data_IF_022903579509
#
_entry.id   IF_022903579509
#
_cell.length_a   1.000
_cell.length_b   1.000
_cell.length_c   1.000
_cell.angle_alpha   90.00
_cell.angle_beta   90.00
_cell.angle_gamma   90.00
#
_symmetry.space_group_name_H-M   'P 1'
#
loop_
_entity.id
_entity.type
_entity.pdbx_description
1 polymer ?
#
# COMPACT_ATOMS: atom_id res chain seq x y z
N UNK A 1 -10.60 7.18 -14.42
CA UNK A 1 -9.22 6.43 -14.65
C UNK A 1 -8.75 5.05 -15.26
N UNK A 2 -7.50 5.80 -16.08
CA UNK A 2 -6.17 5.08 -17.33
C UNK A 2 -6.84 3.40 -16.95
N UNK A 3 -6.93 2.95 -18.03
CA UNK A 3 -6.55 1.25 -17.91
C UNK A 3 -5.66 0.63 -16.81
N UNK A 4 -4.62 1.14 -17.17
CA UNK A 4 -3.53 0.49 -15.91
C UNK A 4 -3.66 0.94 -14.92
N UNK A 5 -4.15 1.90 -14.25
CA UNK A 5 -4.62 2.37 -12.59
C UNK A 5 -6.00 1.13 -12.10
N UNK A 6 -6.30 0.87 -13.39
CA UNK A 6 -7.76 -0.37 -12.83
C UNK A 6 -6.90 -1.54 -13.26
N UNK A 7 -6.58 -1.81 -13.93
CA UNK A 7 -5.62 -3.18 -13.95
C UNK A 7 -4.35 -3.30 -12.43
N UNK A 8 -3.52 -2.45 -11.75
CA UNK A 8 -2.89 -2.23 -10.62
C UNK A 8 -4.40 -2.25 -9.45
N UNK A 9 -5.42 -1.15 -9.80
CA UNK A 9 -6.44 -1.55 -8.60
C UNK A 9 -6.94 -3.05 -8.40
N UNK A 10 -7.17 -3.47 -9.41
CA UNK A 10 -7.76 -4.88 -9.55
C UNK A 10 -6.42 -5.98 -8.90
N UNK A 11 -5.32 -5.77 -9.51
CA UNK A 11 -4.36 -7.21 -9.03
C UNK A 11 -4.05 -6.80 -7.36
N UNK A 12 -4.51 -5.36 -6.81
CA UNK A 12 -3.87 -5.13 -5.47
C UNK A 12 -5.02 -5.62 -4.55
N UNK A 13 -6.55 -5.86 -5.26
CA UNK A 13 -7.94 -6.30 -4.83
C UNK A 13 -7.10 -7.79 -4.70
N UNK A 14 -6.55 -8.26 -5.67
CA UNK A 14 -6.54 -9.85 -5.38
C UNK A 14 -5.18 -10.28 -4.47
N UNK A 15 -4.37 -9.41 -4.49
CA UNK A 15 -2.90 -9.40 -3.34
C UNK A 15 -3.62 -9.60 -1.85
N UNK A 16 -4.56 -8.29 -2.16
CA UNK A 16 -5.54 -8.35 -0.60
C UNK A 16 -6.11 -9.94 0.47
N UNK A 17 -6.73 -10.19 -1.33
CA UNK A 17 -7.49 -11.47 -1.13
C UNK A 17 -7.06 -12.40 -0.73
N UNK A 18 -5.54 -12.57 -1.23
CA UNK A 18 -4.29 -13.85 -1.33
C UNK A 18 -4.11 -13.54 0.25
N UNK A 19 -3.70 -12.75 0.77
CA UNK A 19 -3.30 -12.28 2.16
C UNK A 19 -4.11 -13.14 2.99
N UNK A 20 -5.52 -12.41 2.96
CA UNK A 20 -6.38 -12.63 4.10
C UNK A 20 -6.63 -14.03 4.08
N UNK A 21 -6.51 -14.92 3.10
CA UNK A 21 -6.43 -16.32 2.65
C UNK A 21 -5.28 -16.85 2.91
N UNK A 22 -4.22 -16.31 3.47
CA UNK A 22 -2.94 -16.34 4.48
C UNK A 22 -2.24 -17.66 2.68
N UNK A 23 -2.21 -17.31 1.82
CA UNK A 23 -1.76 -17.46 0.87
C UNK A 23 -0.19 -17.18 0.31
N UNK A 24 1.10 -17.79 0.32
CA UNK A 24 1.74 -17.00 0.67
C UNK A 24 2.07 -16.52 -1.16
N UNK A 25 2.75 -15.43 -1.42
CA UNK A 25 3.20 -14.60 -1.58
C UNK A 25 1.88 -13.36 -1.75
N UNK A 26 0.57 -13.77 -1.22
CA UNK A 26 -0.28 -12.46 -1.44
C UNK A 26 0.56 -11.08 -0.89
N UNK A 27 1.33 -11.18 0.38
CA UNK A 27 2.54 -9.57 0.66
C UNK A 27 2.67 -9.36 -0.11
N UNK A 28 4.30 -10.49 -0.62
CA UNK A 28 4.69 -10.16 -1.86
C UNK A 28 3.95 -9.15 -2.97
N UNK A 29 3.20 -9.66 -3.70
CA UNK A 29 2.65 -9.02 -4.91
C UNK A 29 2.08 -7.95 -4.11
N UNK A 30 1.40 -7.56 -2.74
CA UNK A 30 0.92 -6.28 -2.50
C UNK A 30 2.41 -5.23 -2.45
N UNK A 31 3.44 -5.39 -2.11
CA UNK A 31 4.77 -4.94 -2.52
C UNK A 31 5.20 -4.38 -3.65
N UNK A 32 5.25 -5.12 -4.60
CA UNK A 32 5.38 -5.14 -6.15
C UNK A 32 4.08 -3.64 -6.73
N UNK A 33 3.04 -4.55 -6.53
CA UNK A 33 1.86 -3.61 -7.28
C UNK A 33 2.15 -2.17 -6.30
N UNK A 34 2.08 -1.89 -4.96
CA UNK A 34 1.62 -0.05 -4.37
C UNK A 34 3.42 0.22 -5.14
N UNK A 35 4.20 -0.46 -5.39
CA UNK A 35 5.47 -0.25 -5.15
C UNK A 35 5.55 1.12 -6.84
N UNK A 36 4.66 -0.33 -7.70
CA UNK A 36 5.07 0.01 -9.33
C UNK A 36 3.72 0.81 -9.36
N UNK A 37 2.63 0.87 -8.62
CA UNK A 37 1.81 1.95 -8.71
C UNK A 37 2.21 3.85 -8.46
N UNK A 38 3.07 3.54 -7.17
CA UNK A 38 3.75 4.79 -6.90
C UNK A 38 4.94 5.50 -7.79
N UNK A 39 6.05 4.06 -8.25
CA UNK A 39 6.52 4.77 -9.36
C UNK A 39 5.60 5.49 -10.45
N UNK A 40 4.46 4.76 -10.80
CA UNK A 40 3.84 5.00 -12.12
C UNK A 40 3.48 6.77 -11.81
N UNK A 41 2.89 7.02 -10.36
CA UNK A 41 2.62 8.02 -10.35
C UNK A 41 3.54 9.28 -10.09
N UNK A 42 4.65 9.03 -9.67
CA UNK A 42 5.69 10.10 -9.41
C UNK A 42 6.26 10.28 -10.66
N UNK A 43 6.71 9.15 -12.20
CA UNK A 43 7.37 9.65 -13.13
C UNK A 43 6.30 9.95 -13.96
N UNK A 44 5.32 9.57 -14.26
CA UNK A 44 4.23 9.27 -15.16
C UNK A 44 2.83 10.26 -15.02
N UNK A 45 2.61 10.54 -13.67
CA UNK A 45 1.88 11.47 -13.44
C UNK A 45 1.10 12.79 -14.35
N UNK A 46 2.40 13.57 -14.63
CA UNK A 46 1.49 14.53 -16.08
C UNK A 46 1.00 14.16 -17.60
N UNK A 47 1.41 12.29 -17.46
CA UNK A 47 0.98 12.12 -18.92
C UNK A 47 -0.15 11.01 -18.58
N UNK A 48 -0.49 10.55 -17.77
CA UNK A 48 -1.97 10.16 -16.65
C UNK A 48 -3.29 10.77 -16.57
N UNK A 49 -3.04 12.21 -15.85
CA UNK A 49 -3.94 13.21 -15.89
C UNK A 49 -4.72 13.53 -16.87
N UNK A 50 -3.36 14.61 -17.95
CA UNK A 50 -3.58 14.77 -18.84
C UNK A 50 -4.46 13.71 -19.80
N UNK A 51 -5.72 14.08 -20.70
CA UNK A 51 -5.99 14.04 -21.80
C UNK A 51 -5.61 13.92 -23.06
N UNK A 52 -4.60 13.40 -22.77
CA UNK A 52 -3.83 13.19 -24.52
C UNK A 52 -4.36 11.62 -24.83
N UNK A 53 -4.14 11.55 -26.24
CA UNK A 53 -4.81 10.39 -26.92
C UNK A 53 -3.16 9.25 -26.69
N UNK A 54 -3.85 7.74 -26.62
CA UNK A 54 -2.63 6.78 -26.34
C UNK A 54 -1.28 7.09 -27.54
N UNK A 55 -1.91 7.49 -28.62
CA UNK A 55 -1.40 6.61 -30.09
C UNK A 55 -0.32 8.14 -30.43
N UNK A 56 -0.21 9.28 -29.01
CA UNK A 56 0.79 10.41 -29.39
C UNK A 56 1.11 10.47 -28.15
N UNK A 57 1.20 9.98 -27.25
CA UNK A 57 1.92 10.42 -25.67
C UNK A 57 3.32 10.64 -25.50
N UNK A 58 4.06 10.33 -26.50
CA UNK A 58 5.54 10.74 -26.51
C UNK A 58 5.83 11.78 -27.41
N UNK A 59 4.47 12.11 -28.45
CA UNK A 59 5.17 13.43 -28.82
C UNK A 59 4.66 14.69 -28.42
N UNK A 60 6.06 15.26 -28.61
CA UNK A 60 6.02 16.48 -27.91
C UNK A 60 4.95 17.46 -28.50
N UNK A 61 4.22 17.69 -29.55
CA UNK A 61 3.38 18.56 -30.14
C UNK A 61 2.30 18.70 -29.40
N UNK A 62 1.80 17.11 -28.37
CA UNK A 62 0.34 16.72 -27.86
C UNK A 62 0.22 17.52 -26.81
N UNK A 63 1.55 18.05 -26.16
CA UNK A 63 1.83 18.65 -24.75
C UNK A 63 2.02 20.34 -25.14
N UNK A 64 1.70 20.96 -26.09
CA UNK A 64 1.82 21.91 -26.75
C UNK A 64 1.22 23.25 -26.02
N UNK A 65 -0.65 22.54 -26.05
CA UNK A 65 -1.14 23.20 -25.88
C UNK A 65 -1.77 23.16 -24.06
N UNK A 66 -0.74 23.01 -23.19
CA UNK A 66 -0.78 22.43 -21.91
C UNK A 66 -0.61 23.63 -21.39
N UNK A 67 -1.50 23.73 -20.18
CA UNK A 67 -0.75 25.09 -19.83
C UNK A 67 0.01 24.85 -18.56
N UNK A 68 1.15 25.62 -17.97
CA UNK A 68 1.88 25.25 -17.14
C UNK A 68 1.58 24.70 -15.87
N UNK A 69 0.60 25.53 -15.65
CA UNK A 69 -0.44 25.57 -14.11
C UNK A 69 -0.67 23.88 -13.93
N UNK A 70 -1.46 23.45 -15.30
CA UNK A 70 -1.69 21.93 -15.07
C UNK A 70 -0.75 20.89 -15.06
N UNK A 71 0.35 21.31 -15.73
CA UNK A 71 1.87 20.57 -15.66
C UNK A 71 2.15 20.86 -13.95
N UNK A 72 2.33 21.71 -13.49
CA UNK A 72 2.40 21.93 -11.94
C UNK A 72 1.74 20.90 -11.12
N UNK A 73 0.65 21.21 -11.36
CA UNK A 73 -0.65 20.82 -10.45
C UNK A 73 -0.59 18.90 -10.52
N UNK A 74 -0.58 18.57 -12.37
CA UNK A 74 -0.42 16.98 -12.37
C UNK A 74 0.42 16.48 -11.53
N UNK A 75 2.09 17.11 -11.69
CA UNK A 75 3.08 16.62 -10.64
C UNK A 75 2.89 16.82 -9.31
N UNK A 76 2.04 17.66 -8.03
CA UNK A 76 1.88 17.60 -7.29
C UNK A 76 1.10 16.69 -6.97
N UNK A 77 0.28 16.74 -7.74
CA UNK A 77 -0.87 15.28 -7.47
C UNK A 77 -0.31 14.16 -7.33
N UNK A 78 0.45 13.66 -8.29
CA UNK A 78 0.73 13.12 -8.87
C UNK A 78 1.89 11.82 -7.35
N UNK A 79 2.73 13.50 -7.03
CA UNK A 79 3.89 12.90 -5.89
C UNK A 79 2.88 12.56 -4.73
N UNK A 80 1.74 13.45 -4.66
CA UNK A 80 0.90 13.05 -3.48
C UNK A 80 0.44 11.57 -3.54
N UNK A 81 0.09 10.97 -4.63
CA UNK A 81 -0.54 9.60 -5.18
C UNK A 81 0.70 8.85 -4.92
N UNK A 82 1.70 9.16 -5.12
CA UNK A 82 3.17 8.22 -4.88
C UNK A 82 3.30 8.06 -3.52
N UNK A 83 3.54 8.95 -2.52
CA UNK A 83 3.69 8.90 -1.21
C UNK A 83 2.56 8.24 -0.54
N UNK A 84 0.97 8.62 -1.24
CA UNK A 84 -0.34 7.39 -0.69
C UNK A 84 0.00 6.18 -0.42
N UNK A 85 0.56 5.93 -2.00
CA UNK A 85 0.50 4.51 -2.32
C UNK A 85 1.74 3.76 -1.11
N UNK A 86 2.74 4.74 -1.44
CA UNK A 86 3.63 4.14 0.11
C UNK A 86 3.27 4.31 1.67
N UNK A 87 2.68 5.46 1.61
CA UNK A 87 1.84 4.98 3.12
C UNK A 87 0.72 3.96 3.56
N UNK A 88 0.34 3.56 2.33
CA UNK A 88 -0.85 2.30 2.86
C UNK A 88 0.07 1.00 2.58
N UNK A 89 1.45 0.82 1.72
CA UNK A 89 2.12 -0.26 1.57
C UNK A 89 2.70 0.02 2.88
N UNK A 90 3.16 0.45 3.68
CA UNK A 90 3.94 0.89 5.46
C UNK A 90 2.68 0.14 6.06
N UNK A 91 1.34 0.47 5.69
CA UNK A 91 0.86 0.34 6.33
C UNK A 91 -0.22 -1.44 6.54
N UNK A 92 0.43 -1.86 5.41
CA UNK A 92 -0.16 -2.68 4.89
C UNK A 92 0.69 -3.90 5.31
N UNK A 93 2.10 -3.53 5.83
CA UNK A 93 3.65 -4.05 5.67
C UNK A 93 3.65 -4.37 7.45
N UNK A 94 2.55 -3.43 8.21
CA UNK A 94 3.18 -3.54 9.93
C UNK A 94 4.61 -2.42 9.94
N UNK A 95 5.29 -1.75 8.90
CA UNK A 95 6.22 -0.68 9.33
C UNK A 95 5.92 0.45 9.94
N UNK A 96 6.93 0.82 10.63
CA UNK A 96 6.99 2.54 11.33
C UNK A 96 6.66 2.99 10.39
N UNK A 97 6.27 4.52 11.07
CA UNK A 97 5.86 5.79 10.43
C UNK A 97 4.38 5.80 8.91
N UNK A 98 3.75 4.81 9.10
CA UNK A 98 2.48 4.73 8.18
C UNK A 98 1.64 6.11 7.55
N UNK A 99 1.16 6.24 9.17
CA UNK A 99 0.26 7.51 9.55
C UNK A 99 0.83 8.66 8.87
N UNK A 100 2.28 9.19 9.37
CA UNK A 100 2.40 10.32 8.72
C UNK A 100 3.04 10.60 7.48
N UNK A 101 3.40 9.08 6.79
CA UNK A 101 3.39 9.31 4.50
C UNK A 101 1.72 9.64 4.46
N UNK A 102 1.03 8.67 5.26
CA UNK A 102 -0.43 8.78 4.58
C UNK A 102 -0.96 10.25 4.34
N UNK A 103 -0.87 10.67 5.88
CA UNK A 103 -0.98 12.33 6.42
C UNK A 103 -0.29 13.09 4.95
N UNK A 104 1.03 13.29 4.40
CA UNK A 104 1.62 14.03 3.61
C UNK A 104 1.37 13.80 2.78
N UNK A 105 1.11 12.89 2.38
CA UNK A 105 0.03 12.03 0.60
C UNK A 105 -1.19 12.62 0.04
N UNK A 106 -2.33 12.91 1.60
CA UNK A 106 -3.61 13.28 1.87
C UNK A 106 -3.57 15.03 1.94
N UNK A 107 -2.41 15.70 2.40
CA UNK A 107 -2.34 16.64 2.04
C UNK A 107 -1.79 17.24 0.98
N UNK A 108 -0.96 16.85 -0.01
CA UNK A 108 -0.74 16.83 -1.12
C UNK A 108 -1.80 16.97 -2.31
N UNK A 109 -2.59 16.08 -2.16
CA UNK A 109 -3.92 15.75 -3.08
C UNK A 109 -4.51 16.93 -2.60
N UNK A 110 -5.06 17.27 -1.11
CA UNK A 110 -5.97 18.06 -0.99
C UNK A 110 -5.52 19.30 -1.14
N UNK A 111 -4.18 19.83 -1.26
CA UNK A 111 -3.34 21.34 -1.84
C UNK A 111 -4.12 21.53 -3.40
N UNK A 112 -3.68 20.15 -3.95
CA UNK A 112 -3.99 20.10 -5.72
C UNK A 112 -5.77 20.00 -5.81
N UNK A 113 -6.26 19.09 -5.14
CA UNK A 113 -7.66 19.03 -5.01
C UNK A 113 -8.30 20.06 -5.25
N UNK A 114 -8.21 21.27 -4.30
CA UNK A 114 -9.08 22.60 -4.04
C UNK A 114 -8.26 23.78 -5.39
N UNK A 115 -7.15 23.52 -5.66
CA UNK A 115 -7.00 23.97 -7.09
C UNK A 115 -7.56 23.96 -7.99
N UNK A 116 -7.65 22.28 -8.06
CA UNK A 116 -8.57 21.45 -9.20
C UNK A 116 -9.85 22.39 -9.22
N UNK A 117 -10.99 22.38 -7.81
CA UNK A 117 -12.23 22.31 -7.77
C UNK A 117 -11.84 24.13 -8.28
N UNK A 118 -11.75 25.52 -7.81
CA UNK A 118 -11.42 26.17 -8.41
C UNK A 118 -11.43 26.52 -9.46
N UNK A 119 -10.66 25.98 -10.38
CA UNK A 119 -10.58 26.18 -11.91
C UNK A 119 -11.91 25.35 -12.40
N UNK A 120 -12.40 24.14 -11.96
CA UNK A 120 -13.30 23.64 -12.37
C UNK A 120 -14.50 23.92 -12.41
N UNK A 121 -14.75 24.84 -11.23
CA UNK A 121 -16.19 25.87 -11.52
C UNK A 121 -15.62 26.69 -12.28
N UNK A 122 -14.69 27.22 -13.16
CA UNK A 122 -14.23 28.30 -13.78
C UNK A 122 -14.58 27.92 -15.49
N UNK A 123 -13.63 26.76 -15.22
CA UNK A 123 -13.64 26.28 -17.18
C UNK A 123 -14.53 25.01 -17.60
N UNK A 124 -14.99 24.31 -16.46
CA UNK A 124 -15.97 22.93 -16.97
C UNK A 124 -14.98 21.81 -17.58
N UNK A 125 -13.54 22.25 -17.59
CA UNK A 125 -12.50 21.24 -18.14
C UNK A 125 -12.23 19.84 -17.79
N UNK A 126 -12.39 18.77 -18.77
CA UNK A 126 -12.72 17.56 -18.32
C UNK A 126 -11.30 17.23 -17.72
N UNK A 127 -10.60 17.77 -17.63
CA UNK A 127 -9.15 17.39 -17.01
C UNK A 127 -9.25 17.38 -15.38
N UNK A 128 -9.78 18.92 -15.15
CA UNK A 128 -10.04 18.64 -13.59
C UNK A 128 -11.25 17.80 -12.90
N UNK A 129 -12.43 17.44 -13.13
CA UNK A 129 -13.24 16.11 -13.43
C UNK A 129 -12.66 15.22 -13.18
N UNK A 130 -12.04 14.36 -14.15
CA UNK A 130 -11.07 13.63 -14.18
C UNK A 130 -10.09 13.45 -12.47
N UNK A 131 -9.41 14.37 -12.35
CA UNK A 131 -9.02 14.66 -11.07
C UNK A 131 -9.52 14.35 -9.86
N UNK A 132 -10.74 15.47 -9.70
CA UNK A 132 -11.76 15.12 -8.48
C UNK A 132 -12.04 13.85 -8.67
N UNK A 133 -12.61 13.40 -9.46
CA UNK A 133 -13.06 11.57 -9.03
C UNK A 133 -12.04 10.82 -8.54
N UNK A 134 -10.81 10.81 -8.72
CA UNK A 134 -9.37 9.73 -8.33
C UNK A 134 -9.14 11.03 -6.92
N UNK A 135 -9.33 11.71 -6.71
CA UNK A 135 -9.64 12.41 -5.17
C UNK A 135 -10.35 11.58 -4.31
N UNK A 136 -11.03 11.57 -5.03
CA UNK A 136 -12.72 10.63 -4.51
C UNK A 136 -11.74 9.40 -3.49
N UNK A 137 -11.72 8.84 -5.25
CA UNK A 137 -11.81 7.49 -4.76
C UNK A 137 -10.05 6.98 -3.78
N UNK A 138 -8.90 7.78 -4.24
CA UNK A 138 -8.03 8.07 -3.60
C UNK A 138 -8.00 8.67 -2.18
N UNK A 139 -8.36 9.49 -2.18
CA UNK A 139 -8.81 9.91 -0.52
C UNK A 139 -9.34 10.00 0.16
N UNK A 140 -10.40 8.87 0.09
CA UNK A 140 -11.54 7.71 0.63
C UNK A 140 -10.75 6.56 0.99
N UNK A 141 -9.79 6.00 -0.11
CA UNK A 141 -8.70 5.03 0.55
C UNK A 141 -7.95 5.33 1.46
N UNK A 142 -7.17 6.84 1.58
CA UNK A 142 -6.39 7.24 2.35
C UNK A 142 -7.01 7.33 3.53
N UNK A 143 -8.16 7.89 3.91
CA UNK A 143 -8.54 8.72 5.02
C UNK A 143 -9.22 6.96 5.78
N UNK A 144 -9.55 5.84 5.10
CA UNK A 144 -10.20 4.24 5.56
C UNK A 144 -8.37 3.58 6.11
N UNK A 145 -7.71 3.76 5.16
CA UNK A 145 -6.36 3.34 6.04
C UNK A 145 -5.28 4.24 7.36
N UNK A 146 -5.96 5.45 7.21
CA UNK A 146 -5.31 6.49 8.40
C UNK A 146 -6.16 5.99 9.55
N UNK A 147 -7.75 5.78 9.21
CA UNK A 147 -8.50 5.39 10.66
C UNK A 147 -8.36 4.18 11.15
N UNK A 148 -7.68 2.83 10.52
CA UNK A 148 -7.74 1.61 11.12
C UNK A 148 -5.98 1.58 11.46
N UNK A 149 -6.06 1.07 12.65
CA UNK A 149 -4.52 0.80 13.24
C UNK A 149 -4.30 -0.51 12.16
N UNK A 150 -2.64 -0.41 12.46
CA UNK A 150 -1.65 -1.58 12.28
C UNK A 150 -2.27 -3.32 12.85
N UNK A 151 -2.73 -2.87 13.88
CA UNK A 151 -3.10 -4.37 15.06
C UNK A 151 -4.16 -4.82 14.38
N UNK A 152 -5.26 -3.54 14.04
CA UNK A 152 -6.58 -3.74 13.50
C UNK A 152 -6.22 -4.89 12.51
N UNK A 153 -5.95 -4.32 11.48
CA UNK A 153 -5.11 -5.30 10.12
C UNK A 153 -4.87 -6.13 10.51
N UNK A 154 -3.92 -6.55 11.19
CA UNK A 154 -3.32 -7.83 11.79
C UNK A 154 -4.31 -8.75 12.32
N UNK A 155 -5.08 -8.38 13.10
CA UNK A 155 -6.16 -9.14 13.77
C UNK A 155 -7.19 -9.76 12.97
N UNK A 156 -7.39 -8.72 12.20
CA UNK A 156 -7.82 -9.07 10.99
C UNK A 156 -7.72 -9.90 9.68
N UNK A 157 -6.76 -9.93 9.59
CA UNK A 157 -5.81 -10.95 8.92
C UNK A 157 -5.56 -12.46 9.59
N UNK A 158 -5.07 -12.19 10.34
CA UNK A 158 -5.12 -13.86 11.44
C UNK A 158 -6.20 -14.13 11.93
N UNK A 159 -7.30 -13.79 11.63
CA UNK A 159 -8.53 -13.98 12.76
C UNK A 159 -8.83 -15.14 12.90
N UNK A 160 -8.76 -15.97 12.27
CA UNK A 160 -8.72 -17.33 12.23
C UNK A 160 -7.79 -17.98 12.89
N UNK A 161 -7.23 -17.53 13.82
CA UNK A 161 -5.59 -17.58 14.71
C UNK A 161 -5.69 -17.02 15.94
N UNK A 162 -6.13 -16.75 16.49
CA UNK A 162 -6.41 -16.35 17.93
C UNK A 162 -5.65 -16.40 18.79
N UNK A 163 -4.82 -17.23 19.36
CA UNK A 163 -3.77 -17.71 19.70
C UNK A 163 -2.44 -17.11 18.99
N UNK A 164 -1.80 -17.14 18.04
CA UNK A 164 -1.20 -16.26 17.30
C UNK A 164 -1.33 -14.85 17.63
N UNK A 165 -2.58 -14.24 17.41
CA UNK A 165 -2.87 -12.94 17.83
C UNK A 165 -2.44 -12.62 19.11
N UNK A 166 -2.81 -13.64 20.00
CA UNK A 166 -2.62 -13.30 21.94
C UNK A 166 -0.44 -13.11 21.42
N UNK A 167 -0.10 -14.54 21.43
CA UNK A 167 1.63 -14.53 21.30
C UNK A 167 1.65 -12.78 20.64
N UNK A 168 1.79 -12.36 19.76
CA UNK A 168 1.98 -11.51 19.15
C UNK A 168 2.39 -10.15 19.66
N UNK A 169 0.56 -9.78 20.81
CA UNK A 169 0.17 -8.62 21.84
C UNK A 169 1.38 -8.84 23.13
N UNK A 170 1.39 -10.16 22.96
CA UNK A 170 2.35 -10.20 24.02
C UNK A 170 3.65 -9.81 24.12
N UNK A 171 4.15 -10.19 22.69
CA UNK A 171 5.63 -10.01 22.26
C UNK A 171 6.11 -8.65 22.24
N UNK A 172 4.78 -8.13 21.91
CA UNK A 172 4.67 -6.19 21.63
C UNK A 172 4.90 -5.69 23.06
N UNK A 173 4.40 -6.26 24.04
CA UNK A 173 4.70 -5.75 24.99
C UNK A 173 6.05 -5.99 26.00
N UNK A 174 6.68 -6.34 25.41
CA UNK A 174 7.67 -6.99 26.11
C UNK A 174 8.71 -7.79 24.92
N UNK A 175 9.22 -6.86 23.64
CA UNK A 175 10.16 -7.42 22.53
C UNK A 175 11.45 -7.89 22.86
N UNK A 176 12.06 -7.83 23.91
CA UNK A 176 13.33 -8.28 24.54
C UNK A 176 13.18 -9.64 24.81
N UNK A 177 12.19 -10.41 25.40
CA UNK A 177 11.35 -11.33 25.55
C UNK A 177 11.68 -12.56 25.18
N UNK A 178 13.07 -13.21 25.13
CA UNK A 178 13.09 -14.65 23.74
C UNK A 178 11.81 -15.44 23.97
N UNK A 179 11.64 -15.88 24.95
CA UNK A 179 10.13 -16.92 25.04
C UNK A 179 9.24 -16.37 24.60
N UNK A 180 8.87 -14.50 24.79
CA UNK A 180 7.66 -14.27 23.87
C UNK A 180 7.93 -14.42 22.64
N UNK A 181 9.00 -14.27 22.12
CA UNK A 181 9.58 -14.20 20.68
C UNK A 181 8.90 -15.91 20.27
N UNK A 182 9.81 -16.72 20.35
CA UNK A 182 9.62 -18.46 20.53
C UNK A 182 8.15 -18.30 20.04
N UNK A 183 7.58 -18.12 21.33
CA UNK A 183 5.93 -18.34 21.27
C UNK A 183 5.34 -18.19 20.02
N UNK A 184 5.67 -16.75 20.15
CA UNK A 184 4.72 -15.98 18.59
C UNK A 184 5.40 -16.62 17.36
N UNK A 185 6.80 -16.57 17.26
CA UNK A 185 7.09 -17.84 16.02
C UNK A 185 6.40 -19.14 16.04
N UNK A 186 6.36 -19.79 16.91
CA UNK A 186 5.85 -20.96 17.10
C UNK A 186 4.51 -20.77 16.43
N UNK A 187 3.22 -19.85 17.09
CA UNK A 187 2.12 -19.86 16.83
C UNK A 187 1.86 -19.07 15.39
N UNK A 188 3.20 -18.21 14.73
CA UNK A 188 3.25 -18.22 13.47
C UNK A 188 3.04 -19.11 12.47
N UNK A 189 4.14 -20.42 12.95
CA UNK A 189 4.34 -21.52 11.96
C UNK A 189 2.95 -22.64 11.72
N UNK A 190 2.22 -22.39 12.85
CA UNK A 190 0.64 -23.19 13.40
C UNK A 190 -0.36 -22.92 12.52
N UNK A 191 0.07 -21.28 11.82
CA UNK A 191 -0.70 -20.76 10.57
C UNK A 191 -0.96 -21.71 9.23
N UNK A 192 0.19 -21.80 8.71
CA UNK A 192 0.50 -22.67 7.34
C UNK A 192 0.78 -23.72 7.68
N UNK A 193 1.45 -24.35 8.48
CA UNK A 193 1.89 -25.71 8.65
C UNK A 193 1.16 -26.51 9.58
N UNK A 194 1.15 -28.17 9.47
CA UNK A 194 0.84 -28.67 10.46
C UNK A 194 1.64 -28.81 11.97
N UNK A 195 0.91 -29.87 12.27
CA UNK A 195 1.84 -29.99 13.70
C UNK A 195 2.82 -30.52 13.95
N UNK A 196 2.44 -31.79 12.99
CA UNK A 196 3.84 -32.87 12.48
C UNK A 196 4.85 -31.92 12.03
N UNK A 197 4.91 -31.05 10.84
CA UNK A 197 5.62 -30.85 10.70
C UNK A 197 6.53 -29.59 11.12
N UNK A 198 5.64 -29.02 12.60
CA UNK A 198 6.13 -27.95 13.47
C UNK A 198 7.43 -28.98 14.14
N UNK A 199 6.67 -29.79 14.62
CA UNK A 199 7.73 -31.17 15.25
C UNK A 199 9.36 -31.02 14.85
N UNK A 200 8.78 -31.35 13.27
CA UNK A 200 10.03 -31.78 12.80
C UNK A 200 10.63 -30.30 12.66
N UNK A 201 10.28 -29.18 12.23
CA UNK A 201 11.07 -27.95 12.02
C UNK A 201 12.00 -27.85 13.55
N UNK A 202 11.30 -27.74 14.93
CA UNK A 202 11.73 -27.67 16.07
C UNK A 202 12.77 -28.97 16.11
N UNK A 203 12.54 -30.08 16.13
CA UNK A 203 13.47 -30.79 16.24
C UNK A 203 15.13 -30.69 15.01
N UNK A 204 14.71 -30.15 14.39
CA UNK A 204 15.82 -29.79 13.39
C UNK A 204 16.47 -28.32 13.85
N UNK A 205 15.77 -27.43 14.11
CA UNK A 205 16.61 -26.53 14.70
C UNK A 205 17.40 -26.36 16.00
N UNK A 206 17.08 -27.39 16.90
CA UNK A 206 17.77 -27.78 18.48
C UNK A 206 19.04 -28.10 17.57
N UNK A 207 18.52 -29.55 17.06
CA UNK A 207 20.05 -29.86 16.47
C UNK A 207 21.21 -29.26 15.25
N UNK A 208 21.01 -28.00 14.88
CA UNK A 208 21.24 -26.94 14.03
C UNK A 208 21.86 -26.47 15.25
N UNK A 209 21.50 -25.01 16.53
CA UNK A 209 21.52 -24.76 17.63
C UNK A 209 22.90 -25.95 18.47
N UNK A 210 22.82 -26.95 18.25
CA UNK A 210 23.70 -27.45 19.29
C UNK A 210 24.98 -27.96 17.88
N UNK A 211 24.98 -27.18 17.27
CA UNK A 211 25.84 -27.61 16.00
C UNK A 211 26.99 -26.23 16.31
N UNK A 212 26.23 -25.69 16.81
CA UNK A 212 26.58 -23.78 16.44
C UNK A 212 27.34 -23.11 17.76
N UNK A 213 26.56 -23.76 19.11
CA UNK A 213 26.66 -23.15 20.00
C UNK A 213 27.42 -24.29 21.33
N UNK A 214 28.46 -24.83 20.25
CA UNK A 214 28.56 -25.97 21.41
C UNK A 214 29.32 -26.00 23.12
#
# INVERSE_FOLDING_TARGET
MKKLEIIFGSLLVISFILRLMLIPGGTFLSVVILSLLSLLYLIFSFIIFNPVKSDNLLKQESYSNIGRFKIINSVVFGLGLSILCIGILYKLQGWPGPNNTITIGLSLIMISSLFAFVKHLKSKDSYFSGLLIRVFIFGLLGVVFMSVSSMDIFRFEYRSHPEYIQAFENYLSDPNNETLREKMEYEYKRTYMSEEEIEFYLEFEKDENQFYNP
#
